data_IF_427306845436
#
_entry.id   IF_427306845436
#
_cell.length_a   1.000
_cell.length_b   1.000
_cell.length_c   1.000
_cell.angle_alpha   90.00
_cell.angle_beta   90.00
_cell.angle_gamma   90.00
#
_symmetry.space_group_name_H-M   'P 1'
#
loop_
_entity.id
_entity.type
_entity.pdbx_description
1 polymer ?
#
# COMPACT_ATOMS: atom_id res chain seq x y z
N UNK A 1 -44.05 -28.83 -24.13
CA UNK A 1 -44.22 -30.16 -25.16
C UNK A 1 -42.98 -29.38 -25.73
N UNK A 2 -41.81 -30.14 -26.29
CA UNK A 2 -40.60 -30.73 -27.02
C UNK A 2 -39.70 -30.48 -26.33
N UNK A 3 -39.63 -32.17 -25.86
CA UNK A 3 -37.87 -32.46 -25.79
C UNK A 3 -37.16 -32.65 -26.72
N UNK A 4 -35.74 -32.17 -26.70
CA UNK A 4 -34.79 -33.29 -27.83
C UNK A 4 -33.58 -33.56 -27.03
N UNK A 5 -33.52 -34.79 -26.69
CA UNK A 5 -32.10 -35.58 -26.07
C UNK A 5 -31.18 -36.01 -27.07
N UNK A 6 -30.15 -36.62 -26.10
CA UNK A 6 -29.03 -37.31 -27.42
C UNK A 6 -27.71 -36.51 -27.95
N UNK A 7 -26.83 -37.00 -28.13
CA UNK A 7 -26.20 -38.35 -27.68
C UNK A 7 -25.03 -38.36 -27.43
N UNK A 8 -24.56 -39.18 -26.27
CA UNK A 8 -23.19 -39.73 -26.31
C UNK A 8 -22.59 -39.97 -27.36
N UNK A 9 -21.05 -39.76 -27.42
CA UNK A 9 -19.85 -40.45 -28.15
C UNK A 9 -18.91 -40.75 -27.03
N UNK A 10 -18.61 -42.10 -26.82
CA UNK A 10 -17.63 -42.83 -26.24
C UNK A 10 -16.62 -43.19 -27.28
N UNK A 11 -15.06 -42.72 -27.12
CA UNK A 11 -14.12 -43.28 -28.16
C UNK A 11 -12.71 -43.84 -27.91
N UNK A 12 -13.21 -45.43 -27.09
CA UNK A 12 -12.12 -45.85 -26.43
C UNK A 12 -11.32 -46.34 -27.93
N UNK A 13 -10.10 -46.12 -28.06
CA UNK A 13 -9.02 -46.82 -28.60
C UNK A 13 -7.85 -47.34 -27.94
N UNK A 14 -7.55 -48.44 -27.57
CA UNK A 14 -6.47 -49.14 -27.35
C UNK A 14 -5.86 -49.44 -28.33
N UNK A 15 -4.33 -49.59 -28.53
CA UNK A 15 -3.19 -50.82 -29.10
C UNK A 15 -1.95 -50.40 -28.53
N UNK A 16 -1.39 -50.90 -27.85
CA UNK A 16 -0.84 -52.48 -28.04
C UNK A 16 1.25 -52.31 -28.09
N UNK A 17 1.54 -53.12 -26.99
CA UNK A 17 2.82 -53.13 -26.72
C UNK A 17 3.70 -53.50 -27.80
N UNK A 18 5.05 -53.18 -28.01
CA UNK A 18 6.16 -54.02 -28.30
C UNK A 18 7.30 -53.79 -27.29
N UNK A 19 7.75 -54.95 -26.94
CA UNK A 19 8.95 -55.20 -25.73
C UNK A 19 10.05 -55.56 -27.32
N UNK A 20 11.20 -55.12 -27.02
CA UNK A 20 12.12 -55.69 -27.22
C UNK A 20 13.37 -55.70 -26.26
N UNK A 21 13.96 -56.61 -25.55
CA UNK A 21 14.86 -56.64 -25.11
C UNK A 21 16.05 -56.96 -25.70
N UNK A 22 17.07 -56.58 -25.06
CA UNK A 22 18.60 -57.13 -25.37
C UNK A 22 19.70 -56.96 -24.09
N UNK A 23 19.92 -58.09 -23.97
CA UNK A 23 20.69 -58.43 -22.55
C UNK A 23 22.19 -57.69 -22.80
N UNK A 24 22.81 -57.91 -21.53
CA UNK A 24 23.95 -57.74 -21.17
C UNK A 24 25.37 -56.95 -21.79
N UNK A 25 26.09 -56.46 -21.29
CA UNK A 25 27.44 -56.44 -20.69
C UNK A 25 27.76 -56.00 -19.14
N UNK A 26 28.29 -56.81 -18.28
CA UNK A 26 28.91 -56.35 -17.09
C UNK A 26 30.46 -55.90 -17.67
N UNK A 27 30.79 -54.58 -16.84
CA UNK A 27 32.22 -54.04 -16.55
C UNK A 27 31.81 -53.65 -15.27
N UNK A 28 32.39 -53.73 -14.43
CA UNK A 28 32.73 -53.55 -12.88
C UNK A 28 34.04 -52.52 -13.31
N UNK A 29 33.65 -51.30 -13.16
CA UNK A 29 34.53 -50.15 -12.62
C UNK A 29 34.20 -49.55 -11.72
N UNK A 30 35.10 -49.77 -10.56
CA UNK A 30 35.26 -48.32 -9.59
C UNK A 30 34.46 -47.96 -8.65
N UNK A 31 33.46 -47.89 -7.78
CA UNK A 31 32.72 -47.80 -6.74
C UNK A 31 33.46 -46.49 -6.08
N UNK A 32 33.69 -45.13 -6.54
CA UNK A 32 34.30 -44.00 -5.65
C UNK A 32 32.86 -43.35 -5.47
N UNK A 33 32.91 -43.64 -4.15
CA UNK A 33 31.58 -42.71 -3.60
C UNK A 33 32.02 -41.46 -3.46
N UNK A 34 31.61 -40.64 -4.59
CA UNK A 34 31.74 -39.12 -3.84
C UNK A 34 30.04 -38.72 -3.79
N UNK A 35 29.83 -38.90 -2.98
CA UNK A 35 28.69 -38.21 -2.20
C UNK A 35 29.25 -36.98 -2.48
N UNK A 36 28.62 -35.97 -3.44
CA UNK A 36 28.84 -34.33 -3.20
C UNK A 36 27.49 -33.76 -2.29
N UNK A 37 28.27 -33.31 -1.24
CA UNK A 37 27.58 -32.63 -0.51
C UNK A 37 26.02 -31.91 -0.94
N UNK A 38 25.20 -32.67 -0.74
CA UNK A 38 24.05 -31.21 -0.78
C UNK A 38 23.83 -30.27 -0.37
N UNK A 39 24.65 -28.92 -1.01
CA UNK A 39 24.73 -28.02 -0.26
C UNK A 39 23.59 -27.60 0.15
N UNK A 40 23.34 -26.57 1.44
CA UNK A 40 21.60 -26.63 2.28
C UNK A 40 21.14 -25.62 1.13
N UNK A 41 21.76 -24.95 0.18
CA UNK A 41 21.61 -23.66 -0.66
C UNK A 41 19.94 -24.24 -1.71
N UNK A 42 19.70 -25.37 -1.73
CA UNK A 42 18.46 -25.92 -2.55
C UNK A 42 17.48 -26.77 -1.52
N UNK A 43 17.55 -26.22 -0.36
CA UNK A 43 16.02 -26.32 0.34
C UNK A 43 15.13 -25.39 -0.46
N UNK A 44 14.67 -25.23 -0.89
CA UNK A 44 13.42 -24.55 -1.54
C UNK A 44 13.24 -23.34 -0.69
N UNK A 45 14.03 -21.97 -1.37
CA UNK A 45 13.69 -21.19 -0.69
C UNK A 45 11.57 -20.70 -0.84
N UNK A 46 11.68 -21.14 0.70
CA UNK A 46 10.03 -20.77 1.12
C UNK A 46 10.02 -19.47 0.39
N UNK A 47 8.92 -19.21 -0.73
CA UNK A 47 9.21 -17.35 -0.65
C UNK A 47 8.49 -17.01 0.36
N UNK A 48 9.18 -16.17 1.23
CA UNK A 48 8.35 -15.46 1.95
C UNK A 48 7.39 -14.64 1.22
N UNK A 49 6.52 -14.70 1.91
CA UNK A 49 5.17 -13.71 1.05
C UNK A 49 5.92 -12.41 1.58
N UNK A 50 5.87 -11.73 0.48
CA UNK A 50 5.89 -10.17 -0.27
C UNK A 50 5.00 -8.98 0.72
N UNK A 51 4.23 -9.40 1.02
CA UNK A 51 3.16 -8.89 1.55
C UNK A 51 3.14 -8.85 3.09
N UNK A 52 2.42 -8.15 3.97
CA UNK A 52 2.29 -8.75 5.37
C UNK A 52 1.24 -9.58 5.67
N UNK A 53 -0.28 -9.28 4.78
CA UNK A 53 -1.49 -10.12 4.64
C UNK A 53 -0.91 -11.69 4.86
N UNK A 54 -0.54 -12.63 3.65
CA UNK A 54 -0.17 -13.25 3.51
C UNK A 54 0.96 -14.21 4.47
N UNK A 55 1.60 -13.14 4.87
CA UNK A 55 2.83 -13.40 5.66
C UNK A 55 2.50 -13.63 7.10
N UNK A 56 1.71 -12.98 7.42
CA UNK A 56 0.82 -12.69 8.65
C UNK A 56 0.02 -14.57 8.83
N UNK A 57 -0.86 -14.80 8.00
CA UNK A 57 -1.81 -15.40 7.98
C UNK A 57 -1.23 -16.81 8.23
N UNK A 58 0.06 -17.00 7.09
CA UNK A 58 0.95 -18.16 7.00
C UNK A 58 2.06 -18.53 8.16
N UNK A 59 2.76 -17.89 8.59
CA UNK A 59 3.36 -17.63 9.69
C UNK A 59 3.08 -17.03 11.39
N UNK A 60 1.87 -16.32 11.04
CA UNK A 60 1.70 -15.38 12.53
C UNK A 60 0.29 -15.22 12.79
N UNK A 61 -0.67 -16.25 13.07
CA UNK A 61 -1.86 -16.40 12.82
C UNK A 61 -2.55 -15.69 14.00
N UNK A 62 -1.92 -16.05 14.88
CA UNK A 62 -2.49 -15.19 16.36
C UNK A 62 -1.94 -13.36 16.56
N UNK A 63 -1.04 -13.39 15.58
CA UNK A 63 -0.40 -11.99 15.20
C UNK A 63 -1.36 -11.20 14.46
N UNK A 64 -1.81 -12.27 13.32
CA UNK A 64 -2.69 -11.73 12.40
C UNK A 64 -4.05 -11.37 13.04
N UNK A 65 -4.91 -12.63 13.95
CA UNK A 65 -5.94 -11.78 15.04
C UNK A 65 -6.33 -10.56 15.29
N UNK A 66 -4.95 -10.34 16.19
CA UNK A 66 -4.47 -9.26 17.10
C UNK A 66 -4.54 -8.09 16.64
N UNK A 67 -4.05 -8.01 15.10
CA UNK A 67 -3.93 -6.58 14.85
C UNK A 67 -5.24 -6.45 13.63
N UNK A 68 -6.00 -7.32 13.52
CA UNK A 68 -7.33 -7.51 12.89
C UNK A 68 -8.19 -6.96 13.96
N UNK A 69 -8.37 -7.43 15.05
CA UNK A 69 -9.46 -7.10 16.25
C UNK A 69 -8.82 -5.03 16.71
N UNK A 70 -7.37 -5.22 16.77
CA UNK A 70 -7.02 -3.96 16.50
C UNK A 70 -7.43 -2.73 15.57
N UNK A 71 -7.25 -3.14 14.39
CA UNK A 71 -7.50 -2.62 13.37
C UNK A 71 -9.05 -2.41 13.43
N UNK A 72 -9.88 -3.27 13.33
CA UNK A 72 -11.59 -3.20 13.72
C UNK A 72 -11.91 -1.82 14.89
N UNK A 73 -10.99 -2.13 16.08
CA UNK A 73 -11.33 -1.14 17.04
C UNK A 73 -10.82 0.54 17.16
N UNK A 74 -9.62 0.62 15.63
CA UNK A 74 -9.54 1.63 15.33
C UNK A 74 -10.52 2.14 14.23
N UNK A 75 -10.99 1.54 13.95
CA UNK A 75 -12.41 2.13 12.48
C UNK A 75 -13.36 2.46 13.75
N UNK A 76 -13.77 2.05 14.14
CA UNK A 76 -14.85 2.39 14.93
C UNK A 76 -14.45 3.79 15.94
N UNK A 77 -13.14 3.75 16.64
CA UNK A 77 -13.16 5.21 17.03
C UNK A 77 -12.60 6.30 15.92
N UNK A 78 -11.84 5.51 15.08
CA UNK A 78 -11.63 7.02 13.63
C UNK A 78 -13.12 7.63 13.33
N UNK A 79 -14.38 6.90 13.56
CA UNK A 79 -15.37 7.55 12.89
C UNK A 79 -16.07 8.38 13.36
N UNK A 80 -15.91 8.80 14.64
CA UNK A 80 -16.22 9.69 15.47
C UNK A 80 -15.28 10.57 15.87
N UNK A 81 -14.61 11.06 15.43
CA UNK A 81 -13.57 11.80 16.37
C UNK A 81 -13.43 12.85 17.21
N UNK A 82 -13.08 12.59 18.05
CA UNK A 82 -13.20 13.70 19.42
C UNK A 82 -12.84 15.16 18.81
N UNK A 83 -12.53 16.54 20.14
CA UNK A 83 -12.31 17.55 19.70
C UNK A 83 -10.59 17.53 20.81
N UNK A 84 -10.40 16.87 20.91
CA UNK A 84 -9.05 16.58 21.46
C UNK A 84 -8.44 15.72 20.71
N UNK A 85 -8.71 15.23 19.63
CA UNK A 85 -8.11 14.63 18.40
C UNK A 85 -7.39 15.55 16.69
N UNK A 86 -7.99 17.08 16.91
CA UNK A 86 -7.73 17.56 16.62
C UNK A 86 -6.79 18.33 16.81
N UNK A 87 -5.44 18.32 15.39
CA UNK A 87 -4.08 18.93 15.60
C UNK A 87 -3.88 20.17 15.18
N UNK A 88 -2.22 20.78 15.66
CA UNK A 88 -2.34 22.53 15.02
C UNK A 88 -1.01 21.88 14.60
N UNK A 89 -0.06 20.94 13.91
CA UNK A 89 1.07 20.91 13.54
C UNK A 89 1.35 20.26 12.31
N UNK A 90 -0.27 19.71 11.37
CA UNK A 90 -0.32 19.53 9.59
C UNK A 90 0.71 20.16 9.21
N UNK A 91 1.45 19.18 8.01
CA UNK A 91 2.17 19.97 7.14
C UNK A 91 1.13 20.78 6.45
N UNK A 92 1.19 22.10 6.35
CA UNK A 92 0.65 23.03 5.12
C UNK A 92 1.45 23.00 4.27
N UNK A 93 0.76 22.82 3.13
CA UNK A 93 1.26 23.11 1.36
C UNK A 93 1.47 24.88 1.48
N UNK A 94 2.64 25.26 1.85
CA UNK A 94 2.92 26.41 1.39
C UNK A 94 4.36 27.17 1.35
N UNK A 95 4.56 27.97 0.57
CA UNK A 95 5.78 28.41 -0.14
C UNK A 95 6.73 28.75 1.54
N UNK A 96 6.08 28.76 2.44
CA UNK A 96 6.84 29.07 3.62
C UNK A 96 7.59 28.17 4.62
N UNK A 97 6.58 26.93 4.26
CA UNK A 97 6.43 25.69 5.04
C UNK A 97 7.90 25.18 4.71
N UNK A 98 8.61 25.46 5.59
CA UNK A 98 10.58 24.82 4.95
C UNK A 98 10.78 23.17 5.09
N UNK A 99 9.85 22.43 5.87
CA UNK A 99 9.61 21.19 5.64
C UNK A 99 9.29 20.71 4.06
N UNK A 100 8.15 21.09 3.52
CA UNK A 100 8.30 20.56 2.19
C UNK A 100 9.12 21.25 1.20
N UNK A 101 8.71 20.63 -0.19
CA UNK A 101 9.45 20.25 -1.61
C UNK A 101 8.42 21.36 -2.42
N UNK A 102 8.25 22.28 -2.98
CA UNK A 102 7.89 23.28 -3.87
C UNK A 102 8.80 24.09 -4.89
N UNK A 103 8.22 23.97 -6.17
CA UNK A 103 8.42 24.37 -7.16
C UNK A 103 7.10 25.50 -7.95
N UNK A 104 7.72 26.61 -8.93
CA UNK A 104 6.65 27.41 -9.59
C UNK A 104 7.12 27.00 -10.70
N UNK A 105 6.31 26.81 -11.79
CA UNK A 105 6.16 25.98 -13.20
C UNK A 105 4.60 26.78 -14.07
N UNK A 106 5.52 27.53 -15.06
CA UNK A 106 4.37 28.58 -15.17
C UNK A 106 3.49 29.34 -15.11
N UNK A 107 4.16 30.20 -13.73
CA UNK A 107 2.94 30.59 -12.87
C UNK A 107 2.22 30.05 -12.03
N UNK A 108 2.31 28.72 -11.75
CA UNK A 108 1.73 27.88 -10.91
C UNK A 108 2.34 26.88 -10.10
N UNK A 109 2.11 27.31 -8.77
CA UNK A 109 2.35 26.47 -7.60
C UNK A 109 2.50 25.42 -7.24
N UNK A 110 3.59 24.22 -7.46
CA UNK A 110 3.20 22.91 -7.07
C UNK A 110 3.75 22.20 -5.98
N UNK A 111 3.36 21.49 -5.70
CA UNK A 111 3.99 20.44 -4.55
C UNK A 111 4.42 19.23 -4.65
N UNK A 112 5.90 18.31 -4.37
CA UNK A 112 5.84 17.32 -4.18
C UNK A 112 5.34 16.53 -3.54
N UNK A 113 4.75 15.68 -3.81
CA UNK A 113 3.70 14.51 -3.12
C UNK A 113 4.56 13.32 -3.36
N UNK A 114 3.95 12.50 -2.40
CA UNK A 114 4.39 10.98 -2.60
C UNK A 114 3.29 10.34 -2.25
N UNK A 115 3.00 8.72 -2.90
CA UNK A 115 1.90 8.04 -3.28
C UNK A 115 2.33 6.77 -2.85
N UNK A 116 2.14 6.02 -1.99
CA UNK A 116 2.85 4.04 -2.11
C UNK A 116 1.58 3.49 -2.70
N UNK A 117 2.11 2.57 -3.57
CA UNK A 117 1.61 1.94 -4.27
C UNK A 117 2.33 0.30 -5.18
N UNK A 118 1.19 -0.19 -5.67
CA UNK A 118 1.81 -1.51 -6.01
C UNK A 118 1.87 -1.12 -7.37
N UNK A 119 3.47 -1.23 -7.62
CA UNK A 119 3.98 -0.97 -8.96
C UNK A 119 4.41 -2.31 -10.03
N UNK A 120 4.19 -2.52 -11.04
CA UNK A 120 4.60 -3.96 -11.69
C UNK A 120 5.98 -3.72 -12.34
N UNK A 121 5.95 -2.59 -13.39
CA UNK A 121 7.19 -2.35 -14.01
C UNK A 121 7.38 -0.84 -13.75
N UNK A 122 8.49 -0.41 -12.81
CA UNK A 122 8.41 1.45 -12.74
C UNK A 122 8.40 1.74 -13.98
N UNK A 123 8.82 1.87 -14.72
CA UNK A 123 9.53 2.31 -16.11
C UNK A 123 8.32 2.78 -17.48
N UNK A 124 7.19 1.68 -17.11
CA UNK A 124 6.02 1.79 -17.83
C UNK A 124 4.79 1.96 -17.24
N UNK A 125 4.69 1.93 -16.07
CA UNK A 125 3.65 2.30 -15.24
C UNK A 125 3.54 3.81 -14.46
N UNK A 126 4.95 4.38 -14.44
CA UNK A 126 5.76 5.50 -13.80
C UNK A 126 6.36 6.06 -14.51
N UNK A 127 6.58 6.58 -15.88
CA UNK A 127 8.45 6.32 -15.98
C UNK A 127 8.60 7.86 -15.95
N UNK A 128 9.93 8.15 -15.43
CA UNK A 128 9.85 9.46 -15.02
C UNK A 128 10.43 10.33 -15.59
N UNK A 129 9.96 11.76 -15.47
CA UNK A 129 9.91 12.85 -15.99
C UNK A 129 8.46 13.09 -16.98
N UNK A 130 8.02 12.33 -17.11
CA UNK A 130 6.32 12.15 -17.86
C UNK A 130 5.38 12.60 -17.05
N UNK A 131 4.59 13.38 -18.00
CA UNK A 131 3.72 13.72 -17.51
C UNK A 131 2.15 12.43 -17.10
N UNK A 132 1.63 12.36 -16.15
CA UNK A 132 0.93 11.19 -16.22
C UNK A 132 -0.41 11.72 -15.70
N UNK A 133 -1.67 11.24 -16.23
CA UNK A 133 -3.25 11.85 -16.18
C UNK A 133 -3.39 10.90 -14.93
N UNK A 134 -3.84 11.51 -14.12
CA UNK A 134 -4.11 10.49 -12.58
C UNK A 134 -6.20 10.57 -12.90
N UNK A 135 -6.91 9.31 -13.88
CA UNK A 135 -8.40 9.62 -13.43
C UNK A 135 -8.97 9.50 -12.44
N UNK A 136 -8.88 9.02 -11.20
CA UNK A 136 -9.11 8.35 -10.06
C UNK A 136 -8.49 9.25 -8.85
N UNK A 137 -9.56 9.20 -7.55
CA UNK A 137 -9.18 9.89 -6.75
C UNK A 137 -7.97 9.43 -6.12
N UNK A 138 -6.38 10.02 -5.44
CA UNK A 138 -5.58 9.47 -5.35
C UNK A 138 -5.28 10.09 -4.28
N UNK A 139 -4.66 9.36 -2.61
CA UNK A 139 -4.33 9.70 -1.68
C UNK A 139 -2.57 10.44 -1.81
N UNK A 140 -2.24 11.27 -1.36
CA UNK A 140 -0.99 11.41 -0.76
C UNK A 140 0.02 12.03 0.08
N UNK A 141 0.81 12.03 0.57
CA UNK A 141 1.38 13.06 1.72
C UNK A 141 2.63 13.98 1.18
N UNK A 142 2.81 14.58 2.04
CA UNK A 142 3.89 15.68 1.58
C UNK A 142 4.79 15.58 1.75
N UNK A 143 6.20 15.26 0.19
CA UNK A 143 7.33 15.12 0.86
C UNK A 143 8.39 15.77 1.85
N UNK A 144 9.15 15.28 3.07
CA UNK A 144 9.44 14.18 2.76
C UNK A 144 8.96 13.32 4.04
N UNK A 145 7.25 13.84 4.50
CA UNK A 145 7.36 13.13 5.95
C UNK A 145 7.11 11.80 5.84
N UNK A 146 6.83 11.10 5.41
CA UNK A 146 6.90 9.82 5.10
C UNK A 146 7.95 8.90 4.92
N UNK A 147 8.91 9.29 4.54
CA UNK A 147 10.37 9.18 4.24
C UNK A 147 11.17 9.41 5.13
N UNK A 148 10.80 10.44 6.61
CA UNK A 148 11.52 10.48 7.36
C UNK A 148 11.13 9.79 8.88
N UNK A 149 9.90 9.30 8.32
CA UNK A 149 9.69 8.47 9.34
C UNK A 149 10.02 7.04 9.28
N UNK A 150 9.60 6.91 7.78
CA UNK A 150 10.11 5.08 7.98
C UNK A 150 11.71 5.18 8.13
N UNK A 151 12.98 6.15 7.64
CA UNK A 151 14.28 6.31 7.74
C UNK A 151 14.31 6.20 9.02
N UNK A 152 14.07 6.61 10.07
CA UNK A 152 14.18 6.41 11.73
C UNK A 152 13.27 5.34 12.25
N UNK A 153 12.51 4.55 11.31
CA UNK A 153 11.83 3.38 12.32
C UNK A 153 12.52 2.40 12.43
N UNK A 154 13.20 1.62 13.40
CA UNK A 154 14.10 1.08 13.77
C UNK A 154 12.89 -0.57 13.97
N UNK A 155 13.28 -2.17 13.39
CA UNK A 155 12.62 -2.79 13.60
C UNK A 155 12.68 -3.47 14.98
N UNK A 156 11.84 -3.56 15.51
CA UNK A 156 11.54 -4.07 17.04
C UNK A 156 11.66 -5.67 17.01
N UNK A 157 12.66 -6.62 17.02
CA UNK A 157 12.68 -8.00 17.09
C UNK A 157 12.15 -8.08 18.08
N UNK A 158 11.06 -7.98 17.98
CA UNK A 158 9.88 -9.08 19.66
C UNK A 158 9.20 -9.73 19.24
N UNK A 159 8.66 -10.22 17.57
CA UNK A 159 7.49 -10.80 17.19
C UNK A 159 8.42 -12.52 16.48
N UNK A 160 9.48 -12.42 16.04
CA UNK A 160 10.21 -12.94 14.91
C UNK A 160 9.73 -12.46 13.41
N UNK A 161 9.67 -11.20 13.00
CA UNK A 161 8.96 -10.72 11.77
C UNK A 161 9.77 -10.61 11.27
N UNK A 162 10.56 -10.89 9.79
CA UNK A 162 11.40 -10.24 8.94
C UNK A 162 11.20 -8.80 9.25
N UNK A 163 12.22 -8.25 9.00
CA UNK A 163 12.19 -6.26 9.50
C UNK A 163 11.27 -5.73 7.99
N UNK A 164 11.74 -6.47 7.15
CA UNK A 164 11.03 -5.94 5.67
C UNK A 164 9.58 -5.84 5.76
N UNK A 165 8.79 -6.93 6.44
CA UNK A 165 7.50 -7.33 6.60
C UNK A 165 7.32 -6.25 7.81
N UNK A 166 7.56 -6.33 8.77
CA UNK A 166 7.42 -5.43 9.95
C UNK A 166 7.35 -3.99 9.49
N UNK A 167 8.36 -3.26 8.57
CA UNK A 167 8.62 -2.20 8.41
C UNK A 167 7.52 -1.69 7.41
N UNK A 168 6.77 -3.12 6.09
CA UNK A 168 5.61 -2.82 5.38
C UNK A 168 4.14 -2.66 6.79
N UNK A 169 4.17 -3.49 7.28
CA UNK A 169 3.20 -3.29 8.67
C UNK A 169 3.12 -2.45 9.11
N UNK A 170 4.46 -1.60 9.75
CA UNK A 170 4.37 -0.09 10.38
C UNK A 170 3.91 1.16 9.05
N UNK A 171 4.29 0.76 7.82
CA UNK A 171 3.74 1.61 6.92
C UNK A 171 2.36 1.99 6.94
N UNK A 172 1.52 0.21 7.00
CA UNK A 172 0.42 0.45 6.60
C UNK A 172 -0.68 1.35 7.87
N UNK A 173 -0.25 0.92 8.89
CA UNK A 173 -0.33 1.38 10.13
C UNK A 173 0.08 3.24 10.21
N UNK A 174 1.13 3.37 9.96
CA UNK A 174 0.73 4.68 9.98
C UNK A 174 0.20 5.79 9.16
N UNK A 175 0.00 4.85 7.73
CA UNK A 175 -1.05 5.76 6.66
C UNK A 175 -2.41 4.96 6.46
N UNK A 176 -2.92 4.46 7.76
CA UNK A 176 -4.29 3.90 7.87
C UNK A 176 -4.42 3.49 6.67
N UNK A 177 -4.15 2.40 6.63
CA UNK A 177 -4.22 1.32 5.50
C UNK A 177 -4.55 -0.15 6.25
N UNK A 178 -5.74 -0.55 5.45
CA UNK A 178 -6.25 -1.90 5.99
C UNK A 178 -5.67 -3.24 5.87
N UNK A 179 -5.60 -4.18 6.48
CA UNK A 179 -4.99 -5.34 6.79
C UNK A 179 -5.60 -6.44 5.92
N UNK A 180 -5.35 -6.13 4.31
CA UNK A 180 -6.13 -7.19 3.79
C UNK A 180 -4.90 -7.64 1.99
N UNK A 181 -5.48 -9.35 1.40
CA UNK A 181 -4.68 -9.48 0.69
C UNK A 181 -4.39 -8.32 -0.74
N UNK A 182 -5.37 -7.11 -0.62
CA UNK A 182 -5.19 -5.82 -2.13
C UNK A 182 -4.32 -4.81 -0.99
N UNK A 183 -4.10 -5.02 -0.14
CA UNK A 183 -2.98 -3.61 0.11
C UNK A 183 -1.78 -3.75 -0.14
N UNK A 184 -0.96 -5.13 -0.91
CA UNK A 184 0.09 -4.77 -1.48
C UNK A 184 0.83 -3.86 -1.71
N UNK A 185 1.81 -2.91 -0.95
CA UNK A 185 2.22 -1.70 -2.21
C UNK A 185 3.44 -2.26 -2.30
N UNK A 186 4.65 -1.48 -3.36
CA UNK A 186 5.59 -2.30 -3.55
C UNK A 186 6.67 -1.14 -3.78
N UNK A 187 6.05 0.35 -4.48
CA UNK A 187 7.01 1.43 -4.22
C UNK A 187 6.17 2.96 -3.33
N UNK A 188 6.70 3.56 -3.35
CA UNK A 188 6.66 5.08 -3.25
C UNK A 188 6.99 5.79 -4.52
N UNK A 189 5.61 6.50 -4.85
CA UNK A 189 5.91 7.47 -6.47
C UNK A 189 5.82 9.00 -5.68
N UNK A 190 7.05 9.29 -6.34
CA UNK A 190 6.86 11.09 -6.08
C UNK A 190 6.58 11.57 -7.59
N UNK A 191 5.50 12.73 -7.20
CA UNK A 191 5.35 13.39 -8.47
C UNK A 191 5.11 14.86 -8.05
N UNK A 192 5.16 15.87 -8.85
CA UNK A 192 4.68 17.66 -8.64
C UNK A 192 2.95 17.22 -9.23
N UNK A 193 2.55 18.08 -8.19
CA UNK A 193 1.11 18.34 -8.03
C UNK A 193 0.84 19.57 -8.24
N UNK A 194 0.11 19.88 -9.09
CA UNK A 194 -0.52 21.34 -8.74
C UNK A 194 -1.18 21.90 -7.63
N UNK A 195 -1.33 23.11 -7.13
CA UNK A 195 -2.32 23.43 -5.55
C UNK A 195 -3.25 23.46 -6.16
N UNK A 196 -3.73 23.77 -6.88
CA UNK A 196 -5.33 23.89 -7.75
C UNK A 196 -6.26 22.18 -7.93
N UNK A 197 -5.22 21.58 -7.85
CA UNK A 197 -5.63 20.09 -8.06
C UNK A 197 -5.42 19.57 -6.54
N UNK A 198 -5.02 20.25 -5.59
CA UNK A 198 -4.89 19.05 -4.34
C UNK A 198 -6.13 19.95 -3.47
N UNK A 199 -6.77 18.91 -2.43
CA UNK A 199 -7.51 19.03 -1.12
C UNK A 199 -6.74 18.43 -0.19
N UNK A 200 -6.94 19.11 0.88
CA UNK A 200 -7.03 18.64 2.64
C UNK A 200 -8.30 17.71 2.48
N UNK A 201 -8.73 15.92 2.97
CA UNK A 201 -9.63 15.42 2.80
C UNK A 201 -10.38 15.72 4.22
N UNK A 202 -10.80 16.50 4.38
CA UNK A 202 -11.27 17.41 5.81
C UNK A 202 -12.50 18.41 5.52
N UNK A 203 -13.07 19.10 6.57
CA UNK A 203 -14.04 19.36 6.59
C UNK A 203 -14.01 21.11 6.00
N UNK A 204 -12.80 21.80 6.41
CA UNK A 204 -12.37 22.95 5.51
C UNK A 204 -11.89 23.10 4.57
N UNK A 205 -11.17 21.55 4.65
CA UNK A 205 -10.55 21.26 2.90
C UNK A 205 -8.90 22.28 2.47
N UNK A 206 -8.90 23.44 3.01
CA UNK A 206 -7.48 23.75 3.39
C UNK A 206 -6.40 23.19 3.58
N UNK A 207 -5.45 23.44 2.62
CA UNK A 207 -4.06 22.45 2.47
C UNK A 207 -3.53 23.72 2.73
N UNK A 208 -3.11 24.84 3.06
CA UNK A 208 -2.04 25.59 3.32
C UNK A 208 -2.08 26.51 4.93
N UNK A 209 -2.47 25.84 5.59
CA UNK A 209 -3.01 25.66 7.30
C UNK A 209 -2.15 24.48 7.83
N UNK A 210 -2.23 24.77 8.93
CA UNK A 210 -1.90 23.40 9.62
C UNK A 210 -2.88 22.49 10.86
N UNK A 211 -4.32 22.81 10.57
CA UNK A 211 -5.38 21.95 11.17
C UNK A 211 -6.19 22.10 10.30
N UNK A 212 -7.44 20.93 10.87
CA UNK A 212 -9.25 20.82 10.19
C UNK A 212 -9.37 20.78 11.24
N UNK A 213 -10.86 21.69 11.25
CA UNK A 213 -11.83 21.50 11.87
C UNK A 213 -12.40 20.29 12.23
N UNK A 214 -13.28 20.11 13.39
CA UNK A 214 -13.71 18.85 13.53
C UNK A 214 -14.94 18.20 12.95
N UNK A 215 -14.67 17.03 12.53
CA UNK A 215 -15.90 17.00 11.05
C UNK A 215 -16.90 16.08 11.89
N UNK A 216 -17.72 16.85 11.79
CA UNK A 216 -19.38 16.99 12.30
C UNK A 216 -20.04 15.41 11.92
N UNK A 217 -20.63 14.61 12.76
CA UNK A 217 -21.33 13.14 12.25
C UNK A 217 -22.69 13.45 13.01
N UNK A 218 -23.73 13.46 11.78
CA UNK A 218 -23.37 13.16 10.37
C UNK A 218 -23.00 13.84 9.26
N UNK A 219 -22.09 13.42 8.50
CA UNK A 219 -21.07 14.55 7.86
C UNK A 219 -22.21 15.13 6.95
N UNK A 220 -22.31 16.75 6.43
CA UNK A 220 -23.46 17.74 6.25
C UNK A 220 -23.07 17.35 4.73
N UNK A 221 -23.82 17.48 3.99
CA UNK A 221 -24.17 17.70 1.83
C UNK A 221 -23.33 18.74 1.58
N UNK A 222 -23.23 19.40 2.12
CA UNK A 222 -22.39 20.95 1.93
C UNK A 222 -21.15 20.42 1.41
N UNK A 223 -20.44 19.73 2.21
CA UNK A 223 -19.15 19.01 1.73
C UNK A 223 -19.22 17.16 0.90
N UNK A 224 -19.36 17.40 -0.19
CA UNK A 224 -19.48 15.60 -1.05
C UNK A 224 -18.76 15.28 -1.07
N UNK A 225 -17.54 15.70 -1.45
CA UNK A 225 -16.30 14.64 -1.13
C UNK A 225 -15.79 14.29 0.31
N UNK A 226 -15.72 14.86 0.97
CA UNK A 226 -16.07 14.28 2.73
C UNK A 226 -16.96 13.64 2.60
N UNK A 227 -18.63 13.77 2.41
CA UNK A 227 -18.88 12.50 2.73
C UNK A 227 -18.98 11.74 2.07
N UNK A 228 -18.16 11.12 0.60
CA UNK A 228 -18.28 10.40 0.15
C UNK A 228 -17.17 9.70 0.88
N UNK A 229 -15.94 10.34 1.27
CA UNK A 229 -14.84 9.09 1.69
C UNK A 229 -15.03 8.75 3.13
N UNK A 230 -16.30 9.67 3.79
CA UNK A 230 -17.13 9.02 4.90
C UNK A 230 -17.30 7.88 4.67
N UNK A 231 -18.86 8.07 3.73
CA UNK A 231 -19.37 6.85 3.30
C UNK A 231 -18.45 5.76 2.86
N UNK A 232 -17.16 5.84 1.97
CA UNK A 232 -16.66 4.65 1.70
C UNK A 232 -15.81 4.26 2.55
N UNK A 233 -15.09 4.96 4.10
CA UNK A 233 -14.49 4.51 5.08
C UNK A 233 -15.78 3.29 5.73
N UNK A 234 -16.99 3.86 5.97
CA UNK A 234 -17.37 2.70 7.06
C UNK A 234 -18.91 2.72 7.16
N UNK A 235 -19.51 2.93 5.02
CA UNK A 235 -20.85 1.58 4.46
C UNK A 235 -20.48 1.49 3.22
N UNK A 236 -19.05 0.97 3.01
CA UNK A 236 -19.39 0.45 1.41
C UNK A 236 -19.90 -1.03 1.25
N UNK A 237 -20.18 -1.04 -0.05
CA UNK A 237 -20.56 -2.54 -0.12
C UNK A 237 -19.58 -3.64 0.14
N UNK A 238 -18.62 -3.35 0.03
CA UNK A 238 -17.16 -4.53 0.44
C UNK A 238 -17.60 -5.25 1.53
N UNK A 239 -17.51 -4.06 2.59
CA UNK A 239 -16.89 -4.30 4.19
C UNK A 239 -16.17 -3.85 4.23
N UNK A 240 -14.99 -3.13 3.26
CA UNK A 240 -13.64 -3.02 3.69
C UNK A 240 -14.00 -1.70 3.91
N UNK A 241 -13.20 -1.53 5.28
CA UNK A 241 -13.28 -0.06 6.17
C UNK A 241 -12.01 0.56 6.51
N UNK A 242 -11.45 1.57 6.41
CA UNK A 242 -10.55 2.15 6.56
C UNK A 242 -10.89 3.26 8.22
N UNK A 243 -10.04 3.51 8.64
CA UNK A 243 -9.74 4.52 9.81
C UNK A 243 -9.74 5.43 9.19
N UNK A 244 -10.33 6.52 8.85
CA UNK A 244 -10.38 7.78 8.33
C UNK A 244 -11.19 9.11 9.89
N UNK A 245 -10.24 9.44 10.19
CA UNK A 245 -10.71 10.72 11.12
C UNK A 245 -11.51 11.94 10.30
N UNK A 246 -11.04 12.19 9.42
CA UNK A 246 -11.46 13.61 9.03
C UNK A 246 -10.52 14.51 9.31
N UNK A 247 -9.48 14.88 10.25
CA UNK A 247 -8.71 15.59 10.72
C UNK A 247 -7.59 15.71 10.21
N UNK A 248 -7.68 15.63 9.04
CA UNK A 248 -6.23 15.50 7.87
C UNK A 248 -4.90 15.09 7.99
N UNK A 249 -4.52 13.78 8.50
CA UNK A 249 -3.77 13.39 9.15
C UNK A 249 -4.42 11.57 8.67
N UNK A 250 -4.01 10.99 8.46
CA UNK A 250 -3.63 9.47 8.51
C UNK A 250 -4.25 8.68 9.95
N UNK A 251 -4.94 8.05 10.32
CA UNK A 251 -4.97 7.67 11.36
C UNK A 251 -4.32 6.48 11.81
N UNK A 252 -3.09 6.39 12.23
CA UNK A 252 -1.74 5.97 12.91
C UNK A 252 -2.36 4.74 13.66
N UNK A 253 -3.17 4.01 12.96
CA UNK A 253 -3.66 2.30 13.96
C UNK A 253 -2.35 1.54 14.76
N UNK A 254 -1.30 1.78 14.02
CA UNK A 254 -0.46 1.23 15.08
C UNK A 254 0.15 1.89 16.09
N UNK A 255 -0.08 3.04 16.26
CA UNK A 255 0.32 4.34 17.66
C UNK A 255 -1.31 3.71 18.89
N UNK A 256 -0.65 3.42 19.91
CA UNK A 256 -1.01 3.62 21.01
C UNK A 256 -1.59 4.24 21.65
N UNK A 257 -1.33 5.61 21.06
CA UNK A 257 -1.67 6.73 22.28
C UNK A 257 -2.52 7.74 21.25
N UNK A 258 -3.18 8.84 21.75
CA UNK A 258 -4.08 9.81 20.52
C UNK A 258 -3.32 10.74 20.83
N UNK A 259 -3.69 11.53 19.81
CA UNK A 259 -4.58 11.73 19.05
C UNK A 259 -4.85 10.40 17.52
N UNK A 260 -3.73 9.49 17.47
CA UNK A 260 -3.57 8.24 17.01
C UNK A 260 -2.70 9.05 15.56
N UNK A 261 -2.16 10.20 15.47
CA UNK A 261 -1.62 10.75 14.51
C UNK A 261 -0.35 10.01 13.62
N UNK A 262 -0.66 9.79 12.03
CA UNK A 262 -0.01 9.52 11.32
C UNK A 262 0.52 11.20 10.58
N UNK A 263 0.81 10.86 8.98
CA UNK A 263 1.23 11.95 8.04
C UNK A 263 -0.45 12.84 7.60
N UNK A 264 0.11 14.08 7.67
CA UNK A 264 -0.65 14.77 6.62
C UNK A 264 -1.25 14.84 5.97
N UNK A 265 -2.07 14.46 5.45
CA UNK A 265 -3.27 13.58 4.28
C UNK A 265 -3.80 15.08 3.71
N UNK A 266 -3.23 14.23 2.04
CA UNK A 266 -3.72 14.74 1.04
C UNK A 266 -4.37 14.47 -0.38
N UNK A 267 -5.10 14.69 -1.04
CA UNK A 267 -6.01 14.23 -2.39
C UNK A 267 -5.94 14.83 -3.23
N UNK A 268 -6.13 14.08 -4.76
CA UNK A 268 -6.62 14.73 -5.48
C UNK A 268 -8.28 13.88 -5.77
N UNK A 269 -9.50 15.07 -6.86
CA UNK A 269 -10.50 13.92 -7.19
C UNK A 269 -10.91 14.73 -8.20
N UNK A 270 -10.69 13.81 -9.15
CA UNK A 270 -10.87 14.30 -10.60
C UNK A 270 -11.56 13.25 -11.13
N UNK A 271 -11.99 13.95 -12.00
CA UNK A 271 -13.68 12.75 -12.73
C UNK A 271 -12.86 12.46 -14.32
N UNK A 272 -13.65 11.23 -14.53
CA UNK A 272 -13.11 10.64 -15.52
C UNK A 272 -12.58 11.77 -17.12
N UNK A 273 -13.87 12.49 -16.55
CA UNK A 273 -14.03 13.92 -17.57
C UNK A 273 -12.40 14.99 -17.55
N UNK A 274 -12.21 14.43 -16.10
CA UNK A 274 -11.33 16.38 -16.09
C UNK A 274 -10.03 15.25 -15.35
N UNK A 275 -9.51 14.13 -15.46
CA UNK A 275 -8.24 13.77 -15.00
C UNK A 275 -7.24 14.73 -14.71
N UNK A 276 -6.33 14.40 -13.52
CA UNK A 276 -5.35 15.34 -12.61
C UNK A 276 -4.11 15.17 -13.96
N UNK A 277 -3.59 16.19 -14.39
CA UNK A 277 -2.12 15.64 -14.68
C UNK A 277 -0.76 16.26 -13.92
N UNK A 278 0.02 15.01 -13.24
CA UNK A 278 0.75 14.91 -12.46
C UNK A 278 2.50 14.55 -13.46
N UNK A 279 3.60 14.94 -12.42
CA UNK A 279 4.85 15.04 -13.66
C UNK A 279 5.24 13.97 -12.32
N UNK A 280 5.98 12.71 -12.96
CA UNK A 280 6.57 11.85 -12.26
C UNK A 280 8.02 12.03 -11.83
N UNK A 281 8.42 12.15 -10.75
CA UNK A 281 9.54 12.92 -10.29
C UNK A 281 10.50 11.36 -9.77
N UNK A 282 10.03 10.26 -8.84
CA UNK A 282 11.19 9.11 -8.30
C UNK A 282 10.02 8.65 -8.56
N UNK A 283 10.39 6.81 -8.76
CA UNK A 283 9.66 5.44 -8.31
C UNK A 283 10.83 4.70 -7.70
N UNK A 284 10.47 4.38 -6.46
CA UNK A 284 11.55 4.13 -5.64
C UNK A 284 10.94 2.93 -4.65
N UNK A 285 11.43 1.35 -4.73
CA UNK A 285 11.13 0.52 -4.13
C UNK A 285 11.03 1.03 -2.42
N UNK A 286 9.98 0.40 -1.45
CA UNK A 286 9.89 0.73 -0.72
C UNK A 286 10.93 0.49 0.51
N UNK A 287 11.79 -0.73 0.19
CA UNK A 287 12.80 -0.87 1.53
C UNK A 287 14.13 0.43 0.91
N UNK A 288 13.74 0.82 -0.44
CA UNK A 288 15.24 1.67 -0.46
C UNK A 288 15.17 3.18 -0.47
N UNK A 289 13.29 3.75 -0.39
CA UNK A 289 12.78 4.80 -0.29
C UNK A 289 12.71 5.00 1.46
N UNK A 290 12.98 4.11 2.07
CA UNK A 290 13.09 3.95 3.37
C UNK A 290 14.33 3.70 4.22
N UNK A 291 15.15 3.55 3.46
CA UNK A 291 17.01 3.31 3.92
C UNK A 291 18.10 4.93 3.88
N UNK A 292 18.29 4.97 5.23
CA UNK A 292 18.99 6.25 5.27
C UNK A 292 20.57 6.10 4.40
N UNK A 293 20.37 7.02 3.32
CA UNK A 293 21.01 7.09 2.38
C UNK A 293 22.27 7.88 3.10
N UNK A 294 23.25 7.12 3.91
CA UNK A 294 24.47 7.66 4.47
C UNK A 294 25.27 8.76 3.22
N UNK A 295 25.08 9.84 2.61
CA UNK A 295 25.71 10.15 1.78
C UNK A 295 27.27 10.08 2.04
N UNK A 296 27.61 9.34 1.30
CA UNK A 296 29.23 8.88 1.09
C UNK A 296 30.37 10.32 0.66
#
# INVERSE_FOLDING_TARGET
MKNWQHKFFVGLLCCTFLFFGWENQVLAAGITNYSTPIFPSQLAQLQVPQNVYDYLQQYQPETYNYLTEKLAASIEDAKEPLPDEVVNDLWALSPNNPRIKWRENNGKLEYLMSTWKYVSNPSTDWPIGAKKLLPYQTWFTAVPQVKEFCQQYQAVDSNNIPDHIELLLRLQQYLGLILNKYSTKTHFVEMWVKEEDLMRPCIDGEINDSSCNLLPVPVPDTNPVVKTIYTNSYTNAKKEYYPWSGLGYTYDWGNPEKPHQGPSEFIINPTPEKPVEVEVVSVTPTQEYCQNNVEQ
#
